data_IF_097309446947
#
_entry.id   IF_097309446947
#
_cell.length_a   1.000
_cell.length_b   1.000
_cell.length_c   1.000
_cell.angle_alpha   90.00
_cell.angle_beta   90.00
_cell.angle_gamma   90.00
#
_symmetry.space_group_name_H-M   'P 1'
#
loop_
_entity.id
_entity.type
_entity.pdbx_description
1 polymer ?
#
# COMPACT_ATOMS: atom_id res chain seq x y z
N UNK A 1 -8.75 10.20 -6.13
CA UNK A 1 -8.59 11.16 -6.56
C UNK A 1 -8.48 12.03 -6.19
N UNK A 2 -7.46 12.84 -5.91
CA UNK A 2 -7.09 14.32 -4.74
C UNK A 2 -8.17 15.07 -5.52
N UNK A 3 -9.46 16.05 -4.78
CA UNK A 3 -10.48 16.98 -5.56
C UNK A 3 -9.81 18.22 -6.19
N UNK A 4 -8.57 18.28 -6.39
CA UNK A 4 -7.82 19.04 -7.02
C UNK A 4 -8.62 19.70 -8.49
N UNK A 5 -9.11 19.39 -9.26
CA UNK A 5 -9.65 19.08 -10.45
C UNK A 5 -10.71 20.45 -9.75
N UNK A 6 -12.06 19.69 -9.02
CA UNK A 6 -12.76 20.17 -8.58
C UNK A 6 -12.80 21.82 -7.44
N UNK A 7 -10.84 21.35 -6.95
CA UNK A 7 -10.89 22.74 -6.30
C UNK A 7 -10.68 23.50 -6.87
N UNK A 8 -9.70 23.90 -8.11
CA UNK A 8 -9.32 25.22 -9.45
C UNK A 8 -11.11 25.02 -10.03
N UNK A 9 -12.05 24.39 -10.13
CA UNK A 9 -12.91 24.55 -10.75
C UNK A 9 -14.15 25.51 -9.95
N UNK A 10 -14.00 25.44 -8.59
CA UNK A 10 -14.66 26.36 -7.86
C UNK A 10 -15.82 25.76 -7.17
N UNK A 11 -15.49 24.07 -7.38
CA UNK A 11 -16.57 23.45 -6.73
C UNK A 11 -16.64 22.88 -5.78
N UNK A 12 -15.64 23.37 -5.11
CA UNK A 12 -15.18 22.60 -3.83
C UNK A 12 -15.54 24.05 -2.24
N UNK A 13 -16.91 23.84 -1.43
CA UNK A 13 -17.22 24.65 -0.46
C UNK A 13 -15.84 24.00 0.98
N UNK A 14 -15.06 25.55 1.44
CA UNK A 14 -14.29 25.71 2.27
C UNK A 14 -15.24 25.45 3.19
N UNK A 15 -14.49 24.39 4.28
CA UNK A 15 -15.32 23.49 5.42
C UNK A 15 -15.16 24.87 6.52
N UNK A 16 -13.81 25.39 6.36
CA UNK A 16 -13.67 26.31 7.82
C UNK A 16 -14.74 27.50 7.44
N UNK A 17 -15.64 27.76 6.31
CA UNK A 17 -16.76 29.09 6.85
C UNK A 17 -17.74 28.23 7.56
N UNK A 18 -17.78 26.99 8.15
CA UNK A 18 -19.18 26.53 9.43
C UNK A 18 -17.99 25.65 9.98
N UNK A 19 -17.15 25.39 10.01
CA UNK A 19 -15.97 24.36 11.37
C UNK A 19 -14.98 25.54 11.38
N UNK A 20 -14.62 25.97 12.43
CA UNK A 20 -13.73 26.59 12.44
C UNK A 20 -12.08 26.36 12.61
N UNK A 21 -11.09 26.91 12.19
CA UNK A 21 -9.65 26.45 12.45
C UNK A 21 -9.28 25.75 13.01
N UNK A 22 -9.64 26.38 14.19
CA UNK A 22 -9.15 25.97 16.09
C UNK A 22 -9.76 25.04 16.47
N UNK A 23 -10.85 24.53 15.82
CA UNK A 23 -11.29 23.13 15.95
C UNK A 23 -10.67 22.33 15.05
N UNK A 24 -10.81 22.43 13.94
CA UNK A 24 -9.57 21.27 13.12
C UNK A 24 -7.69 21.26 13.93
N UNK A 25 -7.20 22.05 14.42
CA UNK A 25 -6.25 22.57 15.08
C UNK A 25 -6.15 21.33 16.28
N UNK A 26 -7.03 21.17 16.86
CA UNK A 26 -7.33 20.35 18.15
C UNK A 26 -7.53 18.82 17.53
N UNK A 27 -8.09 18.36 16.57
CA UNK A 27 -8.73 17.36 15.75
C UNK A 27 -7.09 16.97 15.24
N UNK A 28 -6.44 17.96 14.06
CA UNK A 28 -5.55 16.72 13.57
C UNK A 28 -4.27 18.12 14.01
N UNK A 29 -3.09 16.96 13.74
CA UNK A 29 -1.62 17.79 13.43
C UNK A 29 -1.55 18.16 12.09
N UNK A 30 -0.53 19.21 11.71
CA UNK A 30 -0.21 20.01 10.91
C UNK A 30 -0.22 19.71 10.23
N UNK A 31 0.50 18.68 9.74
CA UNK A 31 0.90 17.40 8.47
C UNK A 31 -0.28 17.23 7.74
N UNK A 32 -1.55 16.63 8.80
CA UNK A 32 -2.99 16.65 7.81
C UNK A 32 -3.50 17.77 7.39
N UNK A 33 -3.41 19.22 8.37
CA UNK A 33 -4.56 20.52 7.92
C UNK A 33 -3.47 20.38 6.75
N UNK A 34 -2.03 20.66 6.54
CA UNK A 34 -1.39 21.31 5.29
C UNK A 34 -1.62 20.20 3.89
N UNK A 35 -2.13 18.97 4.35
CA UNK A 35 -2.38 18.41 3.15
C UNK A 35 -3.76 18.60 2.72
N UNK A 36 -4.51 19.07 3.91
CA UNK A 36 -6.06 19.30 3.51
C UNK A 36 -6.10 20.64 2.38
N UNK A 37 -5.12 21.59 2.41
CA UNK A 37 -5.14 22.50 1.93
C UNK A 37 -4.91 22.72 0.63
N UNK A 38 -5.88 23.39 -0.80
CA UNK A 38 -5.74 22.88 -1.90
C UNK A 38 -6.02 24.70 -2.75
N UNK A 39 -4.97 25.23 -3.46
CA UNK A 39 -5.57 26.45 -3.94
C UNK A 39 -5.81 27.29 -3.40
N UNK A 40 -4.98 27.08 -1.89
CA UNK A 40 -5.18 28.29 -1.21
C UNK A 40 -6.65 28.37 0.40
N UNK A 41 -6.96 27.50 0.09
CA UNK A 41 -8.64 27.17 0.89
C UNK A 41 -8.33 25.67 1.33
N UNK A 42 -8.87 24.92 2.48
CA UNK A 42 -8.85 24.09 2.71
C UNK A 42 -10.85 23.28 1.89
N UNK A 43 -9.63 22.22 1.37
CA UNK A 43 -10.47 21.41 -0.03
C UNK A 43 -11.27 20.28 0.85
N UNK A 44 -11.26 20.13 2.31
CA UNK A 44 -12.23 18.97 2.74
C UNK A 44 -11.78 18.55 4.45
N UNK A 45 -12.16 17.56 5.00
CA UNK A 45 -12.22 17.47 6.34
C UNK A 45 -11.96 16.32 6.09
N UNK A 46 -10.72 15.19 7.06
CA UNK A 46 -10.12 13.91 6.75
C UNK A 46 -11.52 13.55 7.90
N UNK A 47 -11.97 11.90 6.92
CA UNK A 47 -12.84 11.17 8.05
C UNK A 47 -12.18 10.13 8.33
N UNK A 48 -10.97 9.73 7.22
CA UNK A 48 -9.99 8.27 7.02
C UNK A 48 -8.99 8.61 6.29
N UNK A 49 -7.75 7.58 6.45
CA UNK A 49 -6.85 7.75 5.88
C UNK A 49 -6.68 6.41 5.45
N UNK A 50 -5.52 5.60 4.29
CA UNK A 50 -5.07 4.35 4.18
C UNK A 50 -3.65 4.19 4.04
N UNK A 51 -3.27 3.94 4.83
CA UNK A 51 -1.72 3.31 4.76
C UNK A 51 -1.17 2.65 3.88
N UNK A 52 -0.29 2.65 2.44
CA UNK A 52 -0.55 1.70 1.68
C UNK A 52 0.65 0.76 1.81
N UNK A 53 1.92 1.30 2.42
CA UNK A 53 3.13 0.86 2.59
C UNK A 53 3.08 -0.54 3.49
N UNK A 54 2.19 -0.98 3.18
CA UNK A 54 2.28 -2.86 4.23
C UNK A 54 2.31 -4.19 3.75
N UNK A 55 2.63 -4.79 4.82
CA UNK A 55 2.74 -6.23 4.22
C UNK A 55 2.03 -7.13 5.50
N UNK A 56 1.15 -7.23 5.22
CA UNK A 56 0.27 -9.03 6.19
C UNK A 56 0.55 -9.68 6.14
N UNK A 57 0.78 -10.58 7.17
CA UNK A 57 1.23 -11.70 7.62
C UNK A 57 0.37 -12.36 8.47
N UNK A 58 0.80 -14.06 8.77
CA UNK A 58 -0.24 -14.28 9.93
C UNK A 58 0.86 -14.96 10.97
N UNK A 59 0.12 -14.31 12.19
CA UNK A 59 1.35 -14.09 13.15
C UNK A 59 1.68 -15.01 13.72
N UNK A 60 0.73 -15.72 14.56
CA UNK A 60 1.28 -17.30 15.18
C UNK A 60 1.34 -17.97 14.40
N UNK A 61 1.29 -18.20 12.98
CA UNK A 61 2.22 -19.24 11.99
C UNK A 61 3.50 -18.79 11.88
N UNK A 62 3.34 -17.46 11.65
CA UNK A 62 5.01 -16.60 11.37
C UNK A 62 5.85 -17.31 12.36
N UNK A 63 5.61 -16.80 13.67
CA UNK A 63 6.05 -17.54 14.97
C UNK A 63 6.50 -18.48 15.15
N UNK A 64 5.74 -18.99 14.70
CA UNK A 64 5.79 -20.84 14.54
C UNK A 64 6.60 -21.30 13.93
N UNK A 65 6.79 -20.87 12.58
CA UNK A 65 7.85 -21.11 11.78
C UNK A 65 9.16 -20.33 11.65
N UNK A 66 9.15 -19.79 12.75
CA UNK A 66 10.36 -18.47 13.22
C UNK A 66 11.13 -17.85 11.60
N UNK A 67 10.39 -17.15 11.26
CA UNK A 67 10.52 -16.27 10.24
C UNK A 67 10.39 -14.63 10.45
N UNK A 68 11.91 -13.51 10.21
CA UNK A 68 12.20 -12.64 10.39
C UNK A 68 11.45 -11.73 9.80
N UNK A 69 11.11 -10.50 10.06
CA UNK A 69 10.55 -9.28 9.31
C UNK A 69 11.86 -8.77 8.69
N UNK A 70 11.52 -8.81 7.68
CA UNK A 70 12.85 -7.99 6.83
C UNK A 70 12.57 -6.91 6.33
N UNK A 71 13.90 -5.99 6.39
CA UNK A 71 13.83 -4.63 6.99
C UNK A 71 14.35 -4.05 5.44
N UNK A 72 15.04 -4.59 4.46
CA UNK A 72 15.30 -4.15 2.96
C UNK A 72 14.77 -5.09 2.30
N UNK A 73 14.63 -4.59 0.84
CA UNK A 73 14.20 -5.09 -0.46
C UNK A 73 14.41 -6.65 -0.64
N UNK A 74 15.71 -6.67 -0.49
CA UNK A 74 16.71 -7.51 -0.81
C UNK A 74 16.12 -8.66 -0.28
N UNK A 75 16.47 -8.50 1.67
CA UNK A 75 15.75 -9.39 2.62
C UNK A 75 14.23 -10.01 2.71
N UNK A 76 13.26 -8.98 1.95
CA UNK A 76 11.95 -9.33 1.56
C UNK A 76 12.19 -10.74 0.32
N UNK A 77 12.93 -9.96 -0.42
CA UNK A 77 13.17 -11.12 -1.85
C UNK A 77 13.85 -12.30 -1.38
N UNK A 78 14.28 -12.59 -0.40
CA UNK A 78 15.29 -13.74 -0.26
C UNK A 78 14.39 -14.76 0.74
N UNK A 79 13.53 -14.17 1.81
CA UNK A 79 12.17 -14.07 2.28
C UNK A 79 11.18 -14.96 1.51
N UNK A 80 11.18 -14.03 0.12
CA UNK A 80 10.08 -14.96 -0.70
C UNK A 80 10.62 -16.50 -1.16
N UNK A 81 11.97 -16.48 -1.36
CA UNK A 81 12.42 -17.14 -2.12
C UNK A 81 12.61 -18.79 -1.17
N UNK A 82 12.97 -17.91 0.25
CA UNK A 82 13.04 -19.48 1.76
C UNK A 82 11.56 -20.05 1.55
N UNK A 83 10.43 -19.07 1.57
CA UNK A 83 9.39 -19.57 2.03
C UNK A 83 8.71 -21.18 1.06
N UNK A 84 9.51 -20.24 -0.68
CA UNK A 84 8.91 -20.98 -1.46
C UNK A 84 10.02 -22.71 -1.35
N UNK A 85 11.56 -22.38 -1.21
CA UNK A 85 12.08 -23.02 -0.55
C UNK A 85 11.62 -24.27 0.39
N UNK A 86 10.81 -23.66 1.27
CA UNK A 86 9.98 -24.72 2.56
C UNK A 86 8.58 -25.40 2.03
N UNK A 87 8.34 -24.95 0.81
CA UNK A 87 7.64 -25.91 -0.04
C UNK A 87 6.54 -25.00 -0.14
N UNK A 88 6.06 -23.93 0.57
CA UNK A 88 4.87 -23.24 0.68
C UNK A 88 5.18 -22.19 -0.09
N UNK A 89 3.99 -20.94 -0.53
CA UNK A 89 3.90 -20.45 -1.40
C UNK A 89 3.89 -19.01 -0.75
N UNK A 90 4.79 -17.63 -1.11
CA UNK A 90 4.86 -16.86 -0.14
C UNK A 90 3.88 -15.71 -0.19
N UNK A 91 3.51 -15.09 -1.56
CA UNK A 91 2.70 -13.97 -1.26
C UNK A 91 1.15 -14.28 -1.86
N UNK A 92 0.41 -13.71 -1.07
CA UNK A 92 -1.36 -13.50 -1.69
C UNK A 92 -1.31 -12.34 -2.07
N UNK A 93 -1.93 -12.58 -3.69
CA UNK A 93 -1.69 -11.46 -4.53
C UNK A 93 -3.06 -11.91 -5.42
N UNK A 94 -4.12 -10.57 -5.22
CA UNK A 94 -4.92 -10.38 -6.14
C UNK A 94 -5.42 -9.45 -6.45
N UNK A 95 -5.67 -8.98 -7.80
CA UNK A 95 -6.31 -7.62 -8.36
C UNK A 95 -7.19 -7.15 -9.01
N UNK A 96 -8.34 -9.00 -8.79
CA UNK A 96 -9.64 -8.47 -9.70
C UNK A 96 -10.16 -7.27 -8.45
N UNK A 97 -11.04 -6.59 -9.33
CA UNK A 97 -12.03 -5.66 -8.53
C UNK A 97 -13.11 -5.06 -9.54
N UNK A 98 -13.43 -6.10 -10.48
CA UNK A 98 -14.67 -5.80 -11.50
C UNK A 98 -13.86 -4.59 -12.48
N UNK A 99 -14.48 -3.12 -12.74
CA UNK A 99 -14.25 -2.40 -13.88
C UNK A 99 -12.53 -1.49 -13.25
N UNK A 100 -12.52 -1.68 -12.18
CA UNK A 100 -11.46 -1.35 -11.23
C UNK A 100 -10.58 -2.19 -11.99
N UNK A 101 -10.45 -3.34 -11.85
CA UNK A 101 -9.39 -4.58 -11.69
C UNK A 101 -7.63 -3.78 -12.46
N UNK A 102 -6.87 -4.33 -11.16
CA UNK A 102 -5.70 -3.56 -11.59
C UNK A 102 -4.92 -2.17 -10.93
N UNK A 103 -5.92 -1.58 -10.30
CA UNK A 103 -5.60 -0.80 -9.34
C UNK A 103 -4.31 -1.11 -7.73
N UNK A 104 -5.31 -2.11 -7.89
CA UNK A 104 -3.96 -2.88 -6.53
C UNK A 104 -2.65 -2.62 -6.86
N UNK A 105 -2.73 -2.93 -8.23
CA UNK A 105 -0.76 -3.49 -9.14
C UNK A 105 -0.64 -1.83 -9.39
N UNK A 106 -1.92 -0.85 -9.44
CA UNK A 106 -0.99 0.46 -9.38
C UNK A 106 -0.54 1.22 -8.47
N UNK A 107 -0.80 0.88 -6.90
CA UNK A 107 0.12 0.98 -5.48
C UNK A 107 1.09 -0.17 -5.04
N UNK A 108 1.96 -1.62 -6.13
CA UNK A 108 3.02 -1.29 -5.89
C UNK A 108 3.99 -0.68 -7.42
N UNK A 109 3.28 -0.42 -8.20
CA UNK A 109 4.10 0.53 -9.06
C UNK A 109 4.56 2.13 -8.00
N UNK A 110 3.20 2.85 -7.55
CA UNK A 110 3.66 4.19 -6.84
C UNK A 110 4.61 3.33 -5.61
N UNK A 111 4.66 2.21 -4.76
CA UNK A 111 5.97 1.90 -3.63
C UNK A 111 7.02 1.70 -4.93
N UNK A 112 7.22 1.23 -5.40
CA UNK A 112 8.35 1.35 -6.26
C UNK A 112 8.80 2.43 -6.96
N UNK A 113 8.34 3.13 -7.33
CA UNK A 113 8.84 4.76 -7.67
C UNK A 113 8.69 5.10 -6.69
N UNK A 114 8.35 5.31 -5.64
CA UNK A 114 9.09 6.24 -4.58
C UNK A 114 10.44 5.36 -4.17
N UNK A 115 10.68 4.02 -4.23
CA UNK A 115 12.20 3.24 -3.81
C UNK A 115 13.33 3.42 -5.07
N UNK A 116 12.54 3.60 -6.54
CA UNK A 116 13.76 2.47 -7.60
C UNK A 116 14.16 4.22 -7.82
N UNK A 117 13.73 5.54 -7.71
CA UNK A 117 13.87 6.63 -8.81
C UNK A 117 13.34 8.25 -7.32
N UNK A 118 13.82 8.97 -7.61
CA UNK A 118 14.00 10.23 -7.19
C UNK A 118 12.46 10.70 -6.66
N UNK A 119 11.76 11.03 -5.34
CA UNK A 119 10.69 11.99 -5.24
C UNK A 119 10.23 13.00 -6.34
N UNK A 120 11.14 13.96 -7.05
CA UNK A 120 11.59 14.73 -7.83
C UNK A 120 10.44 13.91 -9.05
N UNK A 121 10.73 12.54 -9.50
CA UNK A 121 10.37 12.12 -10.45
C UNK A 121 9.23 11.16 -10.25
N UNK A 122 8.97 10.88 -9.41
CA UNK A 122 7.74 10.16 -8.49
C UNK A 122 6.46 11.57 -8.57
N UNK A 123 7.04 13.06 -8.30
CA UNK A 123 5.85 14.44 -8.68
C UNK A 123 5.62 14.42 -9.72
N UNK A 124 6.30 14.48 -10.47
CA UNK A 124 6.41 14.57 -11.97
C UNK A 124 5.84 13.58 -12.68
N UNK A 125 5.78 11.83 -12.34
CA UNK A 125 4.79 10.82 -13.13
C UNK A 125 3.55 11.42 -12.27
N UNK A 126 3.19 11.33 -10.68
CA UNK A 126 1.83 11.40 -10.56
C UNK A 126 1.11 13.33 -11.45
N UNK A 127 2.29 14.03 -11.65
CA UNK A 127 1.77 15.21 -12.56
C UNK A 127 1.39 14.75 -14.40
N UNK A 128 1.87 13.75 -14.51
CA UNK A 128 1.22 13.45 -15.76
C UNK A 128 2.66 14.00 -16.64
N UNK A 129 3.61 14.42 -15.96
CA UNK A 129 4.61 15.03 -17.31
C UNK A 129 5.63 13.69 -16.83
N UNK A 130 5.87 13.54 -16.29
CA UNK A 130 6.59 12.04 -16.59
C UNK A 130 6.33 11.11 -17.49
N UNK A 131 6.63 10.55 -18.64
CA UNK A 131 6.24 9.48 -19.61
C UNK A 131 5.77 7.90 -18.99
N UNK A 132 4.64 7.49 -19.09
CA UNK A 132 4.45 6.05 -18.45
C UNK A 132 5.46 5.11 -18.89
N UNK A 133 5.64 5.30 -20.39
CA UNK A 133 7.21 4.45 -20.73
C UNK A 133 8.73 4.96 -20.34
N UNK A 134 8.56 5.62 -19.37
CA UNK A 134 10.49 5.99 -19.11
C UNK A 134 10.89 4.80 -18.42
N UNK A 135 11.90 4.81 -18.22
CA UNK A 135 13.06 4.18 -17.77
C UNK A 135 12.65 4.02 -16.34
N UNK A 136 12.45 4.81 -15.78
CA UNK A 136 12.13 5.07 -14.26
C UNK A 136 10.65 4.13 -13.84
N UNK A 137 9.81 4.17 -14.50
CA UNK A 137 8.59 3.93 -14.41
C UNK A 137 8.32 1.98 -14.89
N UNK A 138 9.18 1.96 -15.42
CA UNK A 138 9.50 0.72 -16.76
C UNK A 138 10.33 -0.45 -15.19
N UNK A 139 11.50 0.56 -14.63
CA UNK A 139 12.16 0.24 -13.20
C UNK A 139 11.31 -0.58 -12.02
N UNK A 140 10.55 0.50 -11.79
CA UNK A 140 9.83 0.10 -11.02
C UNK A 140 8.39 -0.95 -11.15
N UNK A 141 8.04 -1.02 -12.15
CA UNK A 141 7.58 -2.62 -12.47
C UNK A 141 8.30 -3.86 -12.44
N UNK A 142 9.13 -3.69 -13.37
CA UNK A 142 10.20 -5.01 -13.15
C UNK A 142 10.82 -5.10 -11.82
N UNK A 143 11.23 -4.32 -10.77
CA UNK A 143 11.28 -4.76 -9.52
C UNK A 143 10.10 -5.48 -8.93
N UNK A 144 8.54 -4.90 -8.75
CA UNK A 144 7.81 -6.21 -8.63
C UNK A 144 7.23 -7.52 -8.86
N UNK A 145 7.52 -7.48 -10.31
CA UNK A 145 7.68 -8.25 -11.27
C UNK A 145 7.83 -9.82 -10.91
N UNK A 146 9.47 -9.09 -10.43
CA UNK A 146 10.23 -10.79 -9.79
C UNK A 146 9.66 -11.28 -9.27
N UNK A 147 8.97 -10.44 -8.34
CA UNK A 147 8.16 -11.45 -6.98
C UNK A 147 6.84 -11.93 -7.80
N UNK A 148 5.85 -10.97 -8.75
CA UNK A 148 4.57 -11.40 -8.80
C UNK A 148 4.90 -12.15 -9.98
N UNK A 149 5.52 -12.78 -10.99
CA UNK A 149 5.67 -13.49 -12.29
C UNK A 149 6.71 -14.64 -11.71
N UNK A 150 7.28 -15.20 -10.61
CA UNK A 150 7.89 -16.09 -9.98
C UNK A 150 6.25 -16.75 -9.97
N UNK A 151 6.79 -18.13 -10.73
CA UNK A 151 5.65 -19.19 -10.22
C UNK A 151 5.64 -19.88 -8.87
N UNK A 152 6.67 -20.03 -8.46
CA UNK A 152 6.48 -20.51 -6.89
C UNK A 152 6.23 -19.94 -5.84
N UNK A 153 6.28 -18.47 -6.04
CA UNK A 153 5.81 -17.27 -5.11
C UNK A 153 4.74 -17.11 -4.85
N UNK A 154 3.74 -17.44 -5.88
CA UNK A 154 2.57 -16.56 -5.68
C UNK A 154 1.31 -17.87 -5.78
N UNK A 155 0.44 -17.59 -4.32
CA UNK A 155 -0.80 -18.58 -4.55
C UNK A 155 -1.44 -19.17 -5.56
N UNK A 156 -2.03 -19.78 -6.13
CA UNK A 156 -2.61 -20.08 -7.53
C UNK A 156 -2.11 -19.81 -9.00
N UNK A 157 -0.74 -19.29 -8.35
CA UNK A 157 0.13 -18.92 -10.05
C UNK A 157 -0.48 -17.82 -10.55
N UNK A 158 0.64 -17.41 -11.54
CA UNK A 158 0.49 -15.73 -12.29
C UNK A 158 -1.09 -15.80 -12.78
N UNK A 159 -1.34 -16.84 -13.07
CA UNK A 159 -3.19 -16.69 -13.32
C UNK A 159 -3.95 -16.05 -12.54
N UNK A 160 -3.39 -16.70 -11.04
CA UNK A 160 -4.79 -16.53 -10.17
C UNK A 160 -4.65 -15.06 -9.45
N UNK A 161 -3.28 -14.09 -9.78
CA UNK A 161 -3.44 -12.61 -9.64
C UNK A 161 -4.39 -11.84 -10.39
N UNK A 162 -4.78 -12.19 -11.45
CA UNK A 162 -5.83 -11.29 -12.06
C UNK A 162 -7.12 -11.52 -12.25
N UNK A 163 -7.71 -13.15 -11.63
CA UNK A 163 -8.75 -13.47 -11.04
C UNK A 163 -9.00 -13.22 -9.89
N UNK A 164 -8.24 -13.20 -8.80
CA UNK A 164 -8.63 -13.14 -7.24
C UNK A 164 -9.06 -11.71 -6.84
N UNK A 165 -10.42 -11.74 -6.36
CA UNK A 165 -11.03 -10.67 -6.11
C UNK A 165 -9.72 -10.00 -4.94
N UNK A 166 -9.32 -8.64 -5.20
CA UNK A 166 -8.47 -8.30 -3.75
C UNK A 166 -9.11 -8.59 -2.58
N UNK A 167 -10.12 -8.31 -2.28
CA UNK A 167 -10.58 -8.90 -1.12
C UNK A 167 -10.48 -9.87 -0.17
N UNK A 168 -10.74 -10.83 -1.63
CA UNK A 168 -10.55 -12.63 -0.71
C UNK A 168 -9.37 -12.75 -0.85
N UNK A 169 -8.10 -12.30 -1.77
CA UNK A 169 -6.69 -12.19 -2.00
C UNK A 169 -5.71 -12.52 -0.29
N UNK A 170 -6.43 -12.25 0.98
CA UNK A 170 -5.68 -12.17 1.80
C UNK A 170 -6.40 -13.63 2.47
N UNK A 171 -7.28 -14.01 2.37
CA UNK A 171 -7.96 -15.27 2.60
C UNK A 171 -7.31 -16.19 2.87
N UNK A 172 -6.51 -16.78 2.40
CA UNK A 172 -5.88 -18.15 2.10
C UNK A 172 -4.05 -17.62 3.72
N UNK A 173 -4.05 -16.14 4.14
CA UNK A 173 -3.09 -16.23 5.59
C UNK A 173 -3.99 -17.07 6.57
N UNK A 174 -5.44 -17.25 6.49
CA UNK A 174 -5.84 -17.35 7.56
C UNK A 174 -6.47 -18.81 7.73
N UNK A 175 -6.17 -19.88 7.17
CA UNK A 175 -5.98 -20.88 6.74
C UNK A 175 -4.89 -21.75 7.52
N UNK A 176 -5.38 -23.25 7.89
CA UNK A 176 -4.35 -24.04 9.10
C UNK A 176 -4.09 -25.14 8.19
N UNK A 177 -2.85 -25.37 7.64
CA UNK A 177 -1.53 -24.20 7.40
C UNK A 177 -1.81 -23.09 6.67
N UNK A 178 -1.45 -21.96 6.98
CA UNK A 178 -1.43 -20.90 5.97
C UNK A 178 -0.99 -21.21 4.53
N UNK A 179 -1.62 -20.62 3.27
CA UNK A 179 -1.47 -21.44 2.10
C UNK A 179 -0.68 -20.13 1.52
N UNK A 180 -1.01 -19.24 1.81
CA UNK A 180 0.37 -17.78 1.71
C UNK A 180 0.67 -17.21 3.04
N UNK A 181 2.05 -16.62 2.78
CA UNK A 181 2.72 -15.66 4.27
C UNK A 181 2.00 -13.97 4.24
N UNK A 182 2.17 -13.37 2.99
CA UNK A 182 2.74 -11.99 3.11
C UNK A 182 1.24 -11.65 1.73
N UNK A 183 0.93 -10.61 2.15
CA UNK A 183 0.08 -9.97 1.63
C UNK A 183 0.21 -8.28 1.36
N UNK A 184 0.86 -7.72 0.11
CA UNK A 184 0.42 -6.19 0.44
C UNK A 184 -0.68 -5.50 -0.27
N UNK A 185 -0.81 -4.97 0.77
CA UNK A 185 -2.23 -4.02 1.04
C UNK A 185 -2.66 -2.74 1.30
N UNK A 186 -3.12 -1.96 1.46
CA UNK A 186 -3.66 -1.02 2.53
C UNK A 186 -4.37 -1.45 3.73
N UNK A 187 -4.13 -0.26 4.19
CA UNK A 187 -5.07 -0.74 6.04
C UNK A 187 -6.05 -1.22 5.82
N UNK A 188 -7.03 -0.75 5.24
CA UNK A 188 -8.68 -1.07 4.61
C UNK A 188 -8.88 -2.68 4.71
N UNK A 189 -8.06 -2.97 4.25
CA UNK A 189 -7.79 -5.26 3.93
C UNK A 189 -8.55 -5.45 5.20
N UNK A 190 -8.01 -5.04 6.20
CA UNK A 190 -8.88 -5.67 7.38
C UNK A 190 -10.27 -5.53 7.63
N UNK A 191 -10.33 -4.87 7.07
CA UNK A 191 -12.04 -5.10 6.51
C UNK A 191 -12.89 -6.23 5.77
N UNK A 192 -11.74 -7.27 5.33
CA UNK A 192 -12.05 -8.31 4.85
C UNK A 192 -11.73 -9.66 5.12
N UNK A 193 -10.53 -8.87 6.46
CA UNK A 193 -10.21 -10.20 7.63
C UNK A 193 -11.58 -11.17 7.92
N UNK A 194 -10.97 -12.23 8.61
CA UNK A 194 -12.28 -12.77 9.80
C UNK A 194 -12.44 -11.84 10.64
N UNK A 195 -14.16 -11.59 11.36
CA UNK A 195 -14.49 -10.86 11.89
C UNK A 195 -13.86 -11.09 13.27
N UNK A 196 -13.45 -12.06 13.53
CA UNK A 196 -12.46 -12.70 14.77
C UNK A 196 -11.30 -12.82 14.83
N UNK A 197 -10.91 -12.25 13.58
CA UNK A 197 -8.77 -12.29 13.51
C UNK A 197 -8.83 -10.97 14.58
N UNK A 198 -7.84 -11.37 15.37
CA UNK A 198 -7.03 -10.06 16.57
C UNK A 198 -5.74 -9.77 15.67
N UNK A 199 -5.51 -8.36 15.82
CA UNK A 199 -4.30 -8.11 15.40
C UNK A 199 -3.17 -8.02 16.65
N UNK A 200 -2.00 -8.42 16.06
CA UNK A 200 -0.76 -8.82 16.85
C UNK A 200 -1.28 -10.38 17.77
N UNK A 201 -2.32 -11.31 17.37
CA UNK A 201 -2.01 -12.49 17.98
C UNK A 201 -2.31 -13.41 16.38
N UNK A 202 -3.52 -13.34 15.80
CA UNK A 202 -3.92 -13.99 13.95
C UNK A 202 -3.04 -12.77 12.82
N UNK A 203 -2.68 -11.77 13.49
CA UNK A 203 -2.06 -11.24 12.14
C UNK A 203 -1.47 -10.04 12.63
N UNK A 204 -0.88 -9.78 11.75
CA UNK A 204 0.14 -8.47 12.37
C UNK A 204 0.56 -8.04 11.01
N UNK A 205 1.54 -6.66 10.80
CA UNK A 205 1.68 -6.16 9.56
C UNK A 205 3.46 -5.53 9.76
N UNK A 206 4.14 -5.63 8.84
CA UNK A 206 5.02 -4.52 8.47
C UNK A 206 5.51 -3.63 7.76
N UNK A 207 6.11 -2.95 7.72
CA UNK A 207 6.62 -1.72 6.49
C UNK A 207 7.11 -2.53 5.81
N UNK A 208 6.15 -1.81 4.04
CA UNK A 208 7.27 -2.89 2.86
C UNK A 208 8.43 -2.20 3.35
N UNK A 209 9.52 -2.56 3.05
CA UNK A 209 10.84 -2.62 2.95
C UNK A 209 11.55 -1.66 1.96
N UNK A 210 12.64 -1.27 2.29
CA UNK A 210 13.11 0.11 1.74
C UNK A 210 14.33 -0.77 0.64
N UNK A 211 14.91 -0.17 -0.32
CA UNK A 211 15.88 -1.46 -1.36
C UNK A 211 17.17 -1.07 -0.31
N UNK A 212 18.34 -1.47 -0.80
CA UNK A 212 19.31 -2.27 0.02
C UNK A 212 20.13 -0.82 -0.54
N UNK A 213 20.92 -0.33 0.98
CA UNK A 213 21.72 1.61 0.57
C UNK A 213 20.68 2.54 0.25
N UNK A 214 19.22 2.89 0.08
CA UNK A 214 18.74 3.86 0.14
C UNK A 214 18.74 4.86 1.50
N UNK A 215 19.74 5.70 1.34
CA UNK A 215 20.23 6.86 2.21
C UNK A 215 19.08 7.63 2.38
N UNK A 216 17.84 8.09 1.80
CA UNK A 216 16.84 8.78 2.29
C UNK A 216 15.79 8.01 3.02
N UNK A 217 16.04 6.90 3.76
CA UNK A 217 15.20 5.88 4.37
C UNK A 217 16.04 5.78 5.86
N UNK A 218 15.71 6.73 6.67
CA UNK A 218 16.15 6.50 8.24
C UNK A 218 16.16 5.35 8.65
N UNK A 219 17.84 4.76 8.77
CA UNK A 219 17.79 3.07 9.24
C UNK A 219 17.21 3.17 10.78
N UNK A 220 16.74 3.84 11.34
CA UNK A 220 15.58 4.23 12.60
C UNK A 220 14.55 5.03 12.56
N UNK A 221 13.31 4.74 12.78
CA UNK A 221 12.40 4.83 13.53
C UNK A 221 12.02 6.00 12.92
N UNK A 222 11.86 6.52 11.64
CA UNK A 222 10.74 7.42 10.49
C UNK A 222 10.38 6.21 9.35
N UNK A 223 9.45 5.49 9.57
CA UNK A 223 9.25 4.62 8.14
C UNK A 223 7.79 5.39 7.43
N UNK A 224 8.26 5.96 6.54
CA UNK A 224 7.11 6.78 5.71
C UNK A 224 6.59 5.22 4.94
N UNK A 225 5.15 6.22 5.29
CA UNK A 225 3.98 5.25 4.60
C UNK A 225 3.80 6.11 3.45
N UNK A 226 3.34 5.16 2.60
CA UNK A 226 2.24 5.86 1.32
C UNK A 226 0.65 6.11 1.94
N UNK A 227 0.13 7.21 2.22
CA UNK A 227 -1.06 7.50 3.00
C UNK A 227 -1.70 8.02 1.46
N UNK A 228 -2.64 7.82 1.37
CA UNK A 228 -3.95 8.61 0.58
C UNK A 228 -5.23 8.84 1.38
N UNK A 229 -5.06 9.85 1.81
CA UNK A 229 -6.74 10.12 2.50
C UNK A 229 -7.79 10.11 2.41
N UNK A 230 -8.90 10.00 2.69
CA UNK A 230 -10.21 9.94 2.07
C UNK A 230 -10.70 10.78 2.83
N UNK A 231 -11.77 11.79 1.63
CA UNK A 231 -12.60 12.36 2.28
C UNK A 231 -14.01 11.75 1.88
N UNK A 232 -15.22 12.68 2.52
CA UNK A 232 -16.34 12.47 2.30
C UNK A 232 -16.97 12.25 0.59
N UNK A 233 -17.27 11.31 0.31
CA UNK A 233 -17.68 10.65 -0.95
C UNK A 233 -16.51 10.51 -2.12
N UNK A 234 -15.54 10.56 -1.94
CA UNK A 234 -14.37 9.85 -2.75
C UNK A 234 -14.13 8.27 -2.28
N UNK A 235 -14.98 7.38 -2.56
CA UNK A 235 -14.79 5.97 -2.52
C UNK A 235 -13.63 6.18 -3.55
N UNK A 236 -12.28 5.97 -2.91
CA UNK A 236 -11.54 4.87 -3.29
C UNK A 236 -11.25 3.75 -3.48
N UNK A 237 -11.80 3.10 -4.16
CA UNK A 237 -11.68 1.50 -4.75
C UNK A 237 -10.74 1.45 -5.20
#
# INVERSE_FOLDING_TARGET
MIPWPYARQGYIVDPTTWMSEDWLKQQYNQSWLDMAKMEGQVGGVWHRFNGKSLVWYPKDDWDAAGYEIPTTWDELVALTQQIADDGDTAWCIGIESGAATGWAATDWTEEMMLRTTSLENYDKWVAGTLPFASPEVKKAIETWSEVWFNPDYVYGGTDGIVSTFFGDAPAPMFEDPPKCWLHKQGNFITGFFPEDAQAGVDYDFFYLPHLTGDRRWPKVGKKPAMVKPGLPGTYQV
#
